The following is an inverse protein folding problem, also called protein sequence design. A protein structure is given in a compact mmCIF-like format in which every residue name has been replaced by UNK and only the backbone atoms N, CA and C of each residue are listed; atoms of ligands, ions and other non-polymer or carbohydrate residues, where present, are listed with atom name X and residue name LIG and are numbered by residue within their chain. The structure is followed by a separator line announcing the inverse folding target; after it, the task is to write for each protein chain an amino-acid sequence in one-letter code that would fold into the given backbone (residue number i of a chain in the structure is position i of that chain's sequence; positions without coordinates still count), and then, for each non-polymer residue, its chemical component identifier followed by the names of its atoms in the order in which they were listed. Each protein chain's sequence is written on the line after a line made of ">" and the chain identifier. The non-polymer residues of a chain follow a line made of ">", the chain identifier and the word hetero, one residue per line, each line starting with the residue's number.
data_IF_715105090403
#
_entry.id   IF_715105090403
#
_cell.length_a   1.000
_cell.length_b   1.000
_cell.length_c   1.000
_cell.angle_alpha   90.00
_cell.angle_beta   90.00
_cell.angle_gamma   90.00
#
_symmetry.space_group_name_H-M   'P 1'
#
loop_
_entity.id
_entity.type
_entity.pdbx_description
1 polymer ?
#
# COMPACT_ATOMS: atom_id res chain seq x y z
N UNK A 1 -20.50 -12.48 59.83
CA UNK A 1 -18.97 -12.73 60.64
C UNK A 1 -18.20 -13.72 59.69
N UNK A 2 -16.89 -12.77 59.17
CA UNK A 2 -15.96 -13.88 58.29
C UNK A 2 -15.55 -15.19 57.83
N UNK A 3 -15.41 -15.24 56.63
CA UNK A 3 -14.63 -16.41 56.57
C UNK A 3 -13.39 -16.09 55.77
N UNK A 4 -12.21 -16.30 56.24
CA UNK A 4 -10.81 -15.96 55.91
C UNK A 4 -10.86 -17.57 55.53
N UNK A 5 -10.54 -17.57 53.98
CA UNK A 5 -9.32 -18.12 53.21
C UNK A 5 -8.11 -17.91 52.54
N UNK A 6 -7.12 -18.12 52.40
CA UNK A 6 -5.31 -17.40 52.35
C UNK A 6 -6.05 -18.22 50.98
N UNK A 7 -5.59 -17.83 50.15
CA UNK A 7 -4.60 -17.89 48.72
C UNK A 7 -3.97 -16.39 48.23
N UNK A 8 -2.52 -16.05 48.76
CA UNK A 8 -2.23 -14.59 48.38
C UNK A 8 -0.62 -15.23 47.36
N UNK A 9 -1.30 -16.34 46.21
CA UNK A 9 -0.13 -17.33 45.28
C UNK A 9 -1.36 -16.70 44.09
N UNK A 10 -2.62 -16.52 43.82
CA UNK A 10 -2.69 -16.99 42.20
C UNK A 10 -3.02 -15.41 41.74
N UNK A 11 -2.92 -14.70 41.95
CA UNK A 11 -2.82 -12.99 41.51
C UNK A 11 -1.65 -12.59 40.39
N UNK A 12 -0.08 -13.22 40.94
CA UNK A 12 0.67 -12.76 40.18
C UNK A 12 1.38 -13.62 39.19
N UNK A 13 0.51 -14.44 38.16
CA UNK A 13 1.08 -14.49 37.20
C UNK A 13 0.49 -13.90 35.78
N UNK A 14 -0.82 -13.04 35.87
CA UNK A 14 -1.68 -12.25 34.74
C UNK A 14 -0.93 -10.79 34.43
N UNK A 15 0.40 -10.59 34.86
CA UNK A 15 1.26 -9.29 34.72
C UNK A 15 2.27 -9.37 33.53
N UNK A 16 2.76 -10.37 33.26
CA UNK A 16 3.71 -10.47 31.88
C UNK A 16 3.70 -10.68 30.72
N UNK A 17 2.49 -10.76 30.32
CA UNK A 17 2.58 -10.76 28.59
C UNK A 17 1.34 -9.48 28.28
N UNK A 18 1.55 -8.05 28.97
CA UNK A 18 0.76 -6.90 28.44
C UNK A 18 2.35 -6.27 27.04
N UNK A 19 2.91 -7.10 27.40
CA UNK A 19 4.27 -6.46 26.34
C UNK A 19 4.45 -7.15 24.93
N UNK A 20 3.87 -7.90 24.46
CA UNK A 20 3.72 -8.38 22.83
C UNK A 20 4.05 -7.23 22.11
N UNK A 21 4.84 -6.32 21.98
CA UNK A 21 4.91 -5.42 20.32
C UNK A 21 3.36 -5.25 20.09
N UNK A 22 2.98 -3.99 20.19
CA UNK A 22 1.94 -3.12 19.38
C UNK A 22 2.69 -3.83 18.16
N UNK A 23 2.24 -4.31 17.36
CA UNK A 23 3.24 -4.16 16.00
C UNK A 23 1.75 -3.29 15.36
N UNK A 24 2.72 -2.57 15.36
CA UNK A 24 2.01 -1.52 13.96
C UNK A 24 1.34 -2.36 12.93
N UNK A 25 -0.15 -2.28 12.82
CA UNK A 25 -0.82 -2.92 12.36
C UNK A 25 -0.87 -1.60 11.07
N UNK A 26 0.33 -2.27 10.26
CA UNK A 26 0.36 -1.18 9.08
C UNK A 26 -1.40 -1.41 8.51
N UNK A 27 -1.99 -0.44 8.82
CA UNK A 27 -3.29 -0.74 8.58
C UNK A 27 -3.38 -0.57 6.81
N UNK A 28 -3.78 -1.64 6.62
CA UNK A 28 -3.65 -1.98 4.98
C UNK A 28 -5.24 -1.15 4.79
N UNK A 29 -4.97 -0.39 3.79
CA UNK A 29 -5.78 0.70 3.60
C UNK A 29 -7.04 0.43 2.69
N UNK A 30 -7.39 -0.57 2.86
CA UNK A 30 -9.32 -1.02 2.23
C UNK A 30 -10.02 -0.24 2.24
N UNK A 31 -10.66 -0.10 1.15
CA UNK A 31 -11.69 0.83 0.55
C UNK A 31 -12.71 0.41 0.18
N UNK A 32 -14.10 -0.17 0.46
CA UNK A 32 -14.80 -0.75 -0.15
C UNK A 32 -15.48 -0.06 -1.37
N UNK A 33 -16.47 -0.59 -2.43
CA UNK A 33 -16.73 0.03 -3.58
C UNK A 33 -16.07 1.18 -3.98
N UNK A 34 -14.93 1.19 -3.74
CA UNK A 34 -13.86 1.94 -4.75
C UNK A 34 -12.43 1.04 -5.40
N UNK A 35 -12.61 1.58 -6.83
CA UNK A 35 -11.02 1.23 -7.74
C UNK A 35 -10.19 2.36 -8.15
N UNK A 36 -9.08 2.20 -7.99
CA UNK A 36 -8.25 2.84 -8.79
C UNK A 36 -8.08 2.13 -10.32
N UNK A 37 -8.71 3.25 -11.33
CA UNK A 37 -8.84 2.67 -12.95
C UNK A 37 -7.56 3.46 -13.38
N UNK A 38 -7.36 2.77 -14.72
CA UNK A 38 -6.31 3.13 -15.40
C UNK A 38 -4.55 2.58 -15.17
N UNK A 39 -4.83 2.41 -13.89
CA UNK A 39 -3.47 2.03 -13.31
C UNK A 39 -2.95 0.51 -12.80
N UNK A 40 -4.01 -0.36 -13.96
CA UNK A 40 -3.89 -2.08 -14.22
C UNK A 40 -2.76 -2.33 -14.63
N UNK A 41 -1.91 -3.30 -14.34
CA UNK A 41 -0.30 -3.77 -15.21
C UNK A 41 -0.39 -5.30 -14.92
N UNK A 42 -1.56 -5.84 -14.24
CA UNK A 42 -1.38 -7.14 -14.17
C UNK A 42 -2.85 -7.79 -13.52
N UNK A 43 -3.77 -9.17 -14.29
CA UNK A 43 -4.30 -9.14 -13.45
C UNK A 43 -4.44 -10.56 -13.17
N UNK A 44 -5.03 -10.91 -11.98
CA UNK A 44 -4.72 -12.54 -11.39
C UNK A 44 -6.46 -12.85 -11.27
N UNK A 45 -6.77 -14.02 -11.47
CA UNK A 45 -7.83 -14.61 -10.99
C UNK A 45 -7.55 -15.46 -10.05
N UNK A 46 -8.55 -15.66 -8.37
CA UNK A 46 -8.29 -16.65 -7.24
C UNK A 46 -9.17 -17.59 -7.35
N UNK A 47 -8.51 -18.48 -6.63
CA UNK A 47 -9.57 -19.46 -6.76
C UNK A 47 -10.88 -19.26 -5.38
N UNK A 48 -10.40 -18.53 -4.28
CA UNK A 48 -11.06 -18.50 -3.60
C UNK A 48 -11.33 -16.54 -3.41
N UNK A 49 -12.42 -16.39 -2.55
CA UNK A 49 -12.87 -15.08 -2.72
C UNK A 49 -12.12 -14.12 -1.74
N UNK A 50 -11.29 -15.10 -1.10
CA UNK A 50 -9.79 -14.21 -0.25
C UNK A 50 -8.99 -13.52 -0.73
N UNK A 51 -8.80 -12.01 -0.04
CA UNK A 51 -7.98 -11.41 -0.88
C UNK A 51 -6.49 -11.62 -0.52
N UNK A 52 -6.12 -12.54 0.20
CA UNK A 52 -5.00 -12.91 0.53
C UNK A 52 -4.23 -13.67 -0.06
N UNK A 53 -4.59 -14.43 -1.63
CA UNK A 53 -3.56 -14.66 -2.49
C UNK A 53 -3.16 -13.43 -3.21
N UNK A 54 -4.07 -12.34 -3.78
CA UNK A 54 -3.96 -10.89 -4.33
C UNK A 54 -3.12 -10.45 -3.28
N UNK A 55 -2.89 -10.34 -2.50
CA UNK A 55 -2.02 -9.63 -1.26
C UNK A 55 -0.86 -10.44 -1.31
N UNK A 56 -0.53 -11.36 -1.46
CA UNK A 56 0.90 -12.03 -1.67
C UNK A 56 1.32 -11.64 -2.96
N UNK A 57 0.79 -11.87 -4.20
CA UNK A 57 1.10 -11.77 -5.41
C UNK A 57 1.13 -10.17 -5.40
N UNK A 58 0.66 -9.54 -4.80
CA UNK A 58 0.99 -8.14 -4.94
C UNK A 58 2.40 -7.72 -4.26
N UNK A 59 2.53 -7.91 -3.13
CA UNK A 59 3.98 -7.65 -2.07
C UNK A 59 5.04 -8.78 -3.10
N UNK A 60 5.17 -9.70 -3.78
CA UNK A 60 5.93 -10.31 -4.61
C UNK A 60 6.29 -9.68 -5.78
N UNK A 61 5.57 -8.62 -6.21
CA UNK A 61 5.67 -7.69 -7.61
C UNK A 61 6.21 -6.47 -6.81
N UNK A 62 7.74 -5.99 -7.24
CA UNK A 62 8.23 -4.56 -7.01
C UNK A 62 7.74 -3.94 -7.44
N UNK A 63 6.55 -3.69 -8.45
CA UNK A 63 5.71 -2.26 -9.58
C UNK A 63 4.78 -2.55 -8.55
N UNK A 64 4.01 -3.35 -7.25
CA UNK A 64 3.00 -3.32 -7.42
C UNK A 64 2.31 -2.42 -5.50
N UNK A 65 1.71 -1.29 -6.24
CA UNK A 65 1.66 -0.01 -5.44
C UNK A 65 0.08 -0.17 -4.78
N UNK A 66 -0.68 -0.96 -5.17
CA UNK A 66 -2.08 -1.58 -4.85
C UNK A 66 -2.92 -2.24 -5.57
N UNK A 67 -4.35 -2.82 -5.42
CA UNK A 67 -4.80 -3.36 -6.22
C UNK A 67 -6.28 -3.19 -6.01
N UNK A 68 -6.92 -3.67 -7.18
CA UNK A 68 -8.26 -3.71 -6.85
C UNK A 68 -8.84 -5.05 -6.55
N UNK A 69 -9.26 -5.44 -5.49
CA UNK A 69 -10.08 -6.99 -5.86
C UNK A 69 -11.38 -7.22 -6.51
N UNK A 70 -12.22 -7.88 -7.47
CA UNK A 70 -13.59 -7.84 -7.93
C UNK A 70 -14.11 -8.70 -7.46
N UNK A 71 -15.22 -8.42 -6.27
CA UNK A 71 -15.82 -9.53 -5.62
C UNK A 71 -16.59 -10.93 -6.60
N UNK A 72 -17.36 -10.08 -7.42
CA UNK A 72 -18.17 -10.90 -8.43
C UNK A 72 -17.37 -12.01 -9.40
N UNK A 73 -16.16 -11.96 -9.44
CA UNK A 73 -15.10 -12.24 -10.18
C UNK A 73 -13.96 -13.22 -9.71
N UNK A 74 -13.81 -12.42 -8.19
CA UNK A 74 -12.63 -13.41 -7.46
C UNK A 74 -11.49 -12.77 -8.74
N UNK A 75 -11.43 -11.66 -9.09
CA UNK A 75 -10.42 -11.00 -9.90
C UNK A 75 -9.25 -9.80 -8.73
N UNK A 76 -8.13 -10.30 -8.90
CA UNK A 76 -7.27 -9.05 -8.48
C UNK A 76 -6.40 -8.44 -9.60
N UNK A 77 -6.50 -7.23 -9.67
CA UNK A 77 -6.06 -5.83 -10.55
C UNK A 77 -5.39 -4.98 -10.13
N UNK A 78 -4.10 -6.10 -10.01
CA UNK A 78 -2.98 -5.00 -9.64
C UNK A 78 -2.72 -3.78 -10.55
N UNK A 79 -2.30 -3.03 -9.39
CA UNK A 79 -1.90 -1.33 -9.84
C UNK A 79 -0.39 -0.68 -9.44
N UNK A 80 0.13 -0.21 -10.65
CA UNK A 80 1.50 0.06 -10.02
C UNK A 80 1.14 1.75 -9.46
N UNK A 81 0.24 2.09 -9.34
CA UNK A 81 -0.19 3.09 -8.06
C UNK A 81 -0.48 3.27 -6.76
N UNK A 82 -0.49 4.19 -5.93
CA UNK A 82 -1.63 4.51 -5.34
C UNK A 82 -2.75 5.40 -5.05
N UNK A 83 -3.65 5.80 -4.61
CA UNK A 83 -5.07 6.56 -4.55
C UNK A 83 -4.28 7.77 -4.22
N UNK A 84 -3.24 8.29 -3.75
CA UNK A 84 -2.54 8.99 -2.95
C UNK A 84 -2.12 9.61 -4.47
N UNK A 85 -1.44 9.08 -5.03
CA UNK A 85 -0.65 9.37 -6.48
C UNK A 85 -1.28 9.73 -7.20
N UNK A 86 -2.38 9.22 -7.60
CA UNK A 86 -3.80 9.35 -8.60
C UNK A 86 -5.11 9.97 -7.98
N UNK A 87 -5.15 10.67 -7.33
CA UNK A 87 -6.34 10.92 -6.72
C UNK A 87 -8.12 11.39 -7.99
N UNK A 88 -7.45 11.51 -9.00
CA UNK A 88 -8.39 11.37 -10.10
C UNK A 88 -8.86 10.22 -10.72
N UNK A 89 -8.42 9.27 -10.19
CA UNK A 89 -8.33 8.02 -10.81
C UNK A 89 -8.84 6.92 -9.61
N UNK A 90 -9.33 7.57 -8.63
CA UNK A 90 -9.97 6.96 -7.48
C UNK A 90 -10.91 7.19 -7.50
N UNK A 91 -12.23 6.35 -8.00
CA UNK A 91 -13.69 6.31 -8.76
C UNK A 91 -14.22 4.99 -7.89
N UNK A 92 -16.06 5.67 -7.51
CA UNK A 92 -16.61 4.45 -7.15
C UNK A 92 -16.93 3.21 -8.02
N UNK A 93 -16.83 2.00 -7.51
CA UNK A 93 -17.20 1.02 -7.97
C UNK A 93 -17.69 0.03 -7.22
N UNK A 94 -18.81 -0.35 -7.55
CA UNK A 94 -19.80 -1.18 -6.31
C UNK A 94 -19.24 -2.46 -5.94
N UNK A 95 -18.45 -3.33 -7.40
CA UNK A 95 -18.18 -4.68 -7.13
C UNK A 95 -16.87 -4.76 -6.77
N UNK A 96 -15.81 -3.75 -6.21
CA UNK A 96 -14.41 -3.85 -5.87
C UNK A 96 -14.26 -3.01 -4.09
N UNK A 97 -13.35 -3.70 -3.96
CA UNK A 97 -12.24 -3.07 -3.09
C UNK A 97 -11.11 -2.76 -3.19
N UNK A 98 -10.66 -1.57 -3.22
CA UNK A 98 -9.44 -1.03 -3.42
C UNK A 98 -8.79 -1.17 -1.68
N UNK A 99 -7.19 -1.79 -2.41
CA UNK A 99 -6.59 -2.32 -1.21
C UNK A 99 -4.66 -1.28 -1.66
N UNK A 100 -4.52 -0.74 -0.74
CA UNK A 100 -3.23 0.19 -0.84
C UNK A 100 -2.26 -0.96 -0.17
N UNK A 101 -0.68 -1.13 -0.60
CA UNK A 101 0.09 -1.91 -0.36
C UNK A 101 0.88 -1.05 0.85
N UNK A 102 1.04 -1.35 2.00
CA UNK A 102 1.82 -0.43 2.88
C UNK A 102 3.25 -1.05 3.21
N UNK A 103 3.36 -2.43 3.54
CA UNK A 103 4.59 -3.36 3.67
C UNK A 103 5.60 -3.80 2.65
N UNK A 104 6.78 -3.42 2.86
CA UNK A 104 7.54 -3.39 1.89
C UNK A 104 7.67 -2.91 0.92
N UNK A 105 6.55 -1.52 0.29
CA UNK A 105 6.51 -0.96 -0.85
C UNK A 105 7.41 -0.30 -1.15
N UNK A 106 8.12 -0.47 -2.55
CA UNK A 106 9.25 0.24 -3.62
C UNK A 106 8.27 1.50 -3.34
N UNK A 107 9.15 2.79 -2.88
CA UNK A 107 8.82 4.17 -3.21
C UNK A 107 8.92 4.22 -4.69
N UNK A 108 7.78 5.23 -5.36
CA UNK A 108 7.29 5.57 -6.47
C UNK A 108 8.74 6.01 -7.31
N UNK A 109 9.01 5.50 -8.47
CA UNK A 109 10.13 6.62 -9.07
C UNK A 109 11.42 6.10 -8.31
N UNK A 110 11.59 5.24 -7.41
CA UNK A 110 12.99 4.91 -7.24
C UNK A 110 13.39 3.85 -7.80
N UNK A 111 12.81 3.21 -8.67
CA UNK A 111 13.43 1.86 -9.19
C UNK A 111 12.65 2.19 -11.33
N UNK A 112 13.79 1.99 -12.11
CA UNK A 112 13.30 2.11 -13.48
C UNK A 112 11.87 1.32 -13.85
N UNK A 113 11.39 0.36 -13.62
CA UNK A 113 10.45 -0.01 -13.82
C UNK A 113 9.23 -0.02 -12.88
N UNK A 114 9.04 1.30 -12.01
CA UNK A 114 8.11 2.02 -11.50
C UNK A 114 8.60 3.34 -11.27
N UNK A 115 8.61 4.06 -12.79
CA UNK A 115 8.66 5.37 -13.01
C UNK A 115 7.47 6.05 -12.69
N UNK A 116 7.97 7.33 -12.27
CA UNK A 116 6.97 8.54 -11.94
C UNK A 116 6.27 8.91 -12.95
N UNK A 117 5.84 10.00 -12.99
CA UNK A 117 5.52 11.39 -14.35
C UNK A 117 5.41 12.24 -13.30
N UNK A 118 5.46 12.67 -12.38
CA UNK A 118 5.87 14.04 -11.44
C UNK A 118 6.69 14.08 -10.21
N UNK A 119 7.73 14.70 -10.00
CA UNK A 119 8.05 15.02 -8.85
C UNK A 119 6.80 14.94 -7.61
N UNK A 120 5.83 16.24 -8.17
CA UNK A 120 4.25 16.33 -7.65
C UNK A 120 3.65 14.83 -7.03
N UNK A 121 3.71 13.94 -8.07
CA UNK A 121 3.11 12.58 -7.99
C UNK A 121 3.60 11.90 -6.66
N UNK A 122 5.48 11.97 -6.89
CA UNK A 122 5.57 11.20 -6.10
C UNK A 122 5.88 11.52 -4.67
N UNK A 123 5.72 12.77 -4.39
CA UNK A 123 5.56 14.10 -2.93
C UNK A 123 4.14 13.44 -2.72
N UNK A 124 3.24 13.19 -3.51
CA UNK A 124 1.82 12.85 -3.15
C UNK A 124 1.60 11.51 -2.37
N UNK A 125 2.43 10.53 -3.05
CA UNK A 125 2.55 9.43 -2.88
C UNK A 125 3.19 8.74 -1.82
N UNK A 126 4.39 9.41 -1.66
CA UNK A 126 5.40 8.77 0.29
C UNK A 126 5.09 10.36 0.76
N UNK A 127 4.23 11.31 0.55
CA UNK A 127 3.86 12.04 1.40
C UNK A 127 5.43 12.54 2.62
N UNK A 128 5.29 12.83 3.45
CA UNK A 128 6.40 13.04 4.31
C UNK A 128 7.58 12.09 4.38
N UNK A 129 7.54 10.93 3.44
CA UNK A 129 8.79 10.08 3.37
C UNK A 129 9.83 10.72 1.97
N UNK A 130 8.69 11.41 1.49
CA UNK A 130 9.49 11.73 0.25
C UNK A 130 10.77 12.84 0.29
N UNK A 131 11.76 12.99 -0.46
CA UNK A 131 12.88 13.59 0.01
C UNK A 131 13.97 13.91 -1.44
N UNK A 132 14.48 14.98 -1.31
CA UNK A 132 14.76 15.57 -2.50
C UNK A 132 16.59 14.47 -3.22
N UNK A 133 16.10 14.36 -4.53
CA UNK A 133 16.98 13.24 -5.01
C UNK A 133 16.97 13.19 -6.31
N UNK A 134 17.41 12.24 -7.01
CA UNK A 134 17.51 11.98 -8.19
C UNK A 134 15.96 10.62 -8.74
N UNK A 135 15.11 10.05 -9.72
CA UNK A 135 14.31 9.82 -9.64
C UNK A 135 13.85 9.28 -11.10
N UNK A 136 13.09 8.38 -11.00
CA UNK A 136 12.99 7.42 -12.49
C UNK A 136 11.63 7.68 -12.74
N UNK A 137 11.42 8.91 -14.22
CA UNK A 137 10.69 9.23 -15.24
C UNK A 137 9.87 8.59 -16.43
N UNK A 138 8.70 8.50 -16.50
CA UNK A 138 8.03 7.98 -17.59
C UNK A 138 8.89 8.51 -18.65
N UNK A 139 9.47 7.30 -19.76
CA UNK A 139 10.23 8.57 -21.05
C UNK A 139 8.76 8.31 -22.10
N UNK A 140 9.09 9.27 -23.13
CA UNK A 140 8.58 9.09 -24.37
C UNK A 140 8.14 7.53 -25.01
N UNK A 141 9.99 7.01 -25.05
CA UNK A 141 9.71 5.85 -25.63
C UNK A 141 9.24 4.98 -24.87
N UNK A 142 8.46 3.55 -25.29
CA UNK A 142 8.63 3.32 -24.55
C UNK A 142 9.11 1.76 -23.86
N UNK A 143 9.13 1.24 -22.48
CA UNK A 143 10.22 0.76 -21.44
C UNK A 143 11.51 1.32 -20.84
N UNK A 144 11.56 2.64 -21.42
CA UNK A 144 12.70 3.75 -21.29
C UNK A 144 12.26 4.36 -20.02
N UNK A 145 13.22 4.26 -18.65
CA UNK A 145 12.92 5.35 -17.49
C UNK A 145 14.03 6.60 -17.91
N UNK A 146 14.31 7.89 -17.47
CA UNK A 146 14.87 9.06 -17.61
C UNK A 146 15.31 9.58 -15.91
N UNK A 147 15.95 9.72 -15.51
CA UNK A 147 16.53 10.34 -14.16
C UNK A 147 16.35 11.85 -14.24
N UNK A 148 15.58 11.84 -12.93
CA UNK A 148 14.95 13.57 -13.32
C UNK A 148 15.29 14.33 -11.64
N UNK A 149 15.96 15.05 -11.51
CA UNK A 149 16.05 15.44 -10.14
C UNK A 149 14.69 16.29 -9.22
N UNK A 150 14.54 15.55 -8.49
CA UNK A 150 13.26 16.37 -7.93
C UNK A 150 13.75 16.95 -6.66
N UNK A 151 12.97 18.12 -6.11
CA UNK A 151 13.78 18.82 -4.94
C UNK A 151 12.41 18.76 -4.26
N UNK A 152 12.13 18.20 -3.02
CA UNK A 152 10.56 17.66 -2.65
C UNK A 152 10.59 19.02 -1.37
N UNK A 153 11.95 19.82 -1.00
CA UNK A 153 11.70 20.79 -0.56
C UNK A 153 10.96 22.38 -0.93
N UNK A 154 11.18 22.04 -2.02
CA UNK A 154 10.68 23.63 -2.15
C UNK A 154 9.17 22.43 -2.97
N UNK A 155 8.36 22.84 -3.65
CA UNK A 155 7.32 22.57 -4.11
C UNK A 155 7.16 22.47 -5.42
N UNK A 156 8.21 21.73 -5.97
CA UNK A 156 8.59 21.52 -7.77
C UNK A 156 8.18 22.14 -8.31
N UNK A 157 9.18 23.07 -8.88
CA UNK A 157 9.61 23.41 -10.18
C UNK A 157 10.35 22.62 -10.84
N UNK A 158 9.23 22.09 -11.68
CA UNK A 158 9.98 21.33 -12.89
C UNK A 158 10.88 22.62 -13.99
#
# INVERSE_FOLDING_TARGET
>A
MVLTCRFPVLLTLCQMFSGLIAQHCSRQVSVYEMMLQRHIFKILIVETSNTLECLTACNDEKRCQSFNFVVSKNICEMNNRTKEARPEDFVLDSDRYYYGRVRNRVPLGSIPELPAESCKEIKASEGEQAVSGNYWFKSNLPKYAVLVHCDMKTEGKA
#
